data_IF_864114105064
#
_entry.id   IF_864114105064
#
_cell.length_a   1.000
_cell.length_b   1.000
_cell.length_c   1.000
_cell.angle_alpha   90.00
_cell.angle_beta   90.00
_cell.angle_gamma   90.00
#
_symmetry.space_group_name_H-M   'P 1'
#
loop_
_entity.id
_entity.type
_entity.pdbx_description
1 polymer ?
#
# COMPACT_ATOMS: atom_id res chain seq x y z
N UNK A 1 -1.48 1.40 -16.56
CA UNK A 1 -2.72 1.53 -15.59
C UNK A 1 -1.26 1.17 -14.77
N UNK A 2 -2.00 1.44 -13.19
CA UNK A 2 -1.21 1.50 -11.96
C UNK A 2 -2.00 0.00 -11.06
N UNK A 3 -0.72 -0.69 -11.00
CA UNK A 3 -1.23 -1.91 -10.44
C UNK A 3 -0.49 -2.12 -8.70
N UNK A 4 -1.11 -2.68 -8.02
CA UNK A 4 -0.75 -3.13 -6.96
C UNK A 4 -1.53 -4.35 -5.51
N UNK A 5 -1.30 -4.28 -4.40
CA UNK A 5 -1.67 -4.85 -3.53
C UNK A 5 -2.27 -4.43 -2.31
N UNK A 6 -3.88 -4.55 -1.86
CA UNK A 6 -4.37 -3.82 -0.77
C UNK A 6 -4.02 -4.93 0.27
N UNK A 7 -3.88 -5.00 1.05
CA UNK A 7 -4.59 -6.32 2.43
C UNK A 7 -5.64 -5.64 3.06
N UNK A 8 -6.88 -6.30 2.99
CA UNK A 8 -8.11 -5.90 3.58
C UNK A 8 -8.60 -5.23 4.90
N UNK A 9 -7.69 -5.89 5.96
CA UNK A 9 -7.15 -5.56 7.20
C UNK A 9 -6.55 -4.82 7.66
N UNK A 10 -5.63 -3.98 6.40
CA UNK A 10 -5.22 -2.59 6.87
C UNK A 10 -5.85 -1.54 6.58
N UNK A 11 -7.03 -1.99 6.05
CA UNK A 11 -7.70 -0.64 6.35
C UNK A 11 -8.62 -0.14 7.48
N UNK A 12 -9.18 1.19 8.33
CA UNK A 12 -9.76 1.37 9.02
C UNK A 12 -11.27 0.53 9.11
N UNK A 13 -11.76 0.41 10.08
CA UNK A 13 -12.95 -0.21 10.05
C UNK A 13 -14.35 0.16 9.85
N UNK A 14 -13.75 2.17 9.44
CA UNK A 14 -14.99 2.90 8.90
C UNK A 14 -14.35 3.17 7.69
N UNK A 15 -13.33 2.94 6.78
CA UNK A 15 -12.84 3.45 5.77
C UNK A 15 -13.41 3.46 4.80
N UNK A 16 -13.95 4.30 3.66
CA UNK A 16 -14.76 3.65 2.37
C UNK A 16 -13.90 4.14 1.06
N UNK A 17 -13.70 3.50 0.01
CA UNK A 17 -12.77 3.72 -0.80
C UNK A 17 -13.71 3.62 -2.11
N UNK A 18 -14.80 4.77 -2.41
CA UNK A 18 -15.57 4.99 -3.08
C UNK A 18 -15.35 5.89 -4.48
N UNK A 19 -16.37 5.87 -5.61
CA UNK A 19 -16.25 6.24 -6.83
C UNK A 19 -14.61 5.77 -7.34
N UNK A 20 -14.45 5.35 -7.29
CA UNK A 20 -12.96 5.17 -8.09
C UNK A 20 -13.20 3.84 -9.08
N UNK A 21 -12.56 3.98 -9.99
CA UNK A 21 -12.49 3.08 -11.49
C UNK A 21 -11.14 2.23 -11.04
N UNK A 22 -11.37 1.10 -9.89
CA UNK A 22 -10.62 0.19 -9.39
C UNK A 22 -11.02 -1.31 -9.74
N UNK A 23 -10.51 -1.78 -10.38
CA UNK A 23 -10.68 -3.15 -10.97
C UNK A 23 -9.81 -4.02 -10.08
N UNK A 24 -10.45 -4.84 -9.28
CA UNK A 24 -10.00 -6.15 -8.64
C UNK A 24 -9.58 -7.35 -9.22
N UNK A 25 -8.95 -8.07 -9.69
CA UNK A 25 -9.13 -9.11 -10.48
C UNK A 25 -8.72 -10.45 -9.77
N UNK A 26 -8.27 -10.51 -8.64
CA UNK A 26 -7.91 -11.41 -7.51
C UNK A 26 -7.88 -10.84 -6.44
N UNK A 27 -8.69 -11.82 -5.44
CA UNK A 27 -8.55 -12.46 -3.86
C UNK A 27 -7.65 -13.30 -3.10
N UNK A 28 -6.87 -13.11 -2.64
CA UNK A 28 -6.80 -14.49 -1.95
C UNK A 28 -6.58 -14.15 -0.44
N UNK A 29 -5.99 -15.54 0.66
CA UNK A 29 -5.37 -15.07 1.73
C UNK A 29 -4.35 -15.67 2.16
N UNK A 30 -3.38 -15.16 2.90
CA UNK A 30 -1.71 -15.64 3.22
C UNK A 30 -1.77 -15.62 4.29
N UNK A 31 -1.05 -16.68 5.42
CA UNK A 31 -0.62 -16.71 6.51
C UNK A 31 0.70 -16.06 6.78
N UNK A 32 0.54 -14.71 6.74
CA UNK A 32 1.76 -13.84 6.28
C UNK A 32 1.92 -12.64 7.64
N UNK A 33 1.05 -12.31 7.87
CA UNK A 33 1.06 -11.14 9.51
C UNK A 33 2.04 -11.70 10.32
N UNK A 34 2.11 -10.75 11.35
CA UNK A 34 2.72 -10.09 12.74
C UNK A 34 2.25 -9.94 13.26
N UNK A 35 1.83 -10.93 14.17
CA UNK A 35 0.85 -10.24 15.79
C UNK A 35 2.14 -9.41 16.39
N UNK A 36 3.49 -9.57 16.74
CA UNK A 36 3.99 -8.29 16.87
C UNK A 36 3.98 -6.98 16.71
N UNK A 37 4.00 -7.78 15.40
CA UNK A 37 3.67 -5.44 14.71
C UNK A 37 2.30 -5.14 14.46
N UNK A 38 1.55 -5.69 15.56
CA UNK A 38 -0.30 -5.77 15.64
C UNK A 38 -0.66 -5.89 14.34
N UNK A 39 -0.50 -6.93 13.15
CA UNK A 39 -1.06 -7.54 12.34
C UNK A 39 -1.75 -8.58 12.42
N UNK A 40 -3.03 -8.65 12.26
CA UNK A 40 -3.57 -9.93 12.36
C UNK A 40 -2.71 -11.11 11.56
N UNK A 41 -2.70 -12.11 12.05
CA UNK A 41 -1.90 -13.74 11.23
C UNK A 41 -1.95 -14.12 9.62
N UNK A 42 -3.71 -13.78 9.46
CA UNK A 42 -4.44 -14.27 8.21
C UNK A 42 -4.66 -12.74 7.65
N UNK A 43 -4.02 -12.16 6.22
CA UNK A 43 -4.53 -10.99 5.36
C UNK A 43 -5.35 -12.04 4.42
N UNK A 44 -6.34 -10.67 3.79
CA UNK A 44 -7.12 -10.75 2.39
C UNK A 44 -6.40 -10.08 1.96
N UNK A 45 -5.73 -10.41 0.98
CA UNK A 45 -5.09 -9.39 -0.45
C UNK A 45 -5.90 -9.54 -1.62
N UNK A 46 -5.86 -8.58 -1.98
CA UNK A 46 -6.58 -8.02 -3.28
C UNK A 46 -5.64 -7.01 -4.03
N UNK A 47 -5.45 -8.01 -5.41
CA UNK A 47 -4.66 -7.56 -6.55
C UNK A 47 -5.77 -6.53 -7.20
N UNK A 48 -5.21 -5.37 -7.52
CA UNK A 48 -6.02 -3.99 -7.95
C UNK A 48 -5.16 -3.57 -8.91
N UNK A 49 -6.19 -2.61 -10.07
CA UNK A 49 -5.67 -1.80 -11.05
C UNK A 49 -6.08 -1.12 -11.30
N UNK A 50 -6.20 0.25 -11.56
CA UNK A 50 -6.86 1.73 -11.85
C UNK A 50 -6.00 2.55 -13.14
N UNK A 51 -6.78 2.95 -13.91
CA UNK A 51 -5.55 4.24 -14.61
C UNK A 51 -4.96 5.08 -13.93
N UNK A 52 -3.78 5.17 -14.78
CA UNK A 52 -2.52 5.94 -14.28
C UNK A 52 -2.93 7.43 -14.23
N UNK A 53 -3.82 8.13 -14.87
CA UNK A 53 -4.16 9.28 -14.04
C UNK A 53 -5.32 9.35 -13.04
N UNK A 54 -5.96 8.55 -12.12
CA UNK A 54 -6.48 7.71 -11.47
C UNK A 54 -4.95 7.61 -10.04
N UNK A 55 -4.01 7.16 -10.31
CA UNK A 55 -2.93 6.94 -9.36
C UNK A 55 -2.76 7.79 -9.10
N UNK A 56 -2.32 9.04 -8.73
CA UNK A 56 -2.61 10.30 -7.72
C UNK A 56 -3.75 9.75 -6.66
N UNK A 57 -4.82 10.24 -7.11
CA UNK A 57 -6.10 10.11 -6.21
C UNK A 57 -6.62 9.38 -5.39
N UNK A 58 -6.09 7.70 -6.00
CA UNK A 58 -5.94 6.23 -5.53
C UNK A 58 -5.00 6.91 -4.04
N UNK A 59 -4.38 7.21 -4.11
CA UNK A 59 -2.91 7.48 -2.94
C UNK A 59 -3.53 7.78 -2.24
N UNK A 60 -4.13 9.19 -2.60
CA UNK A 60 -4.69 10.11 -1.47
C UNK A 60 -6.25 9.56 -0.54
N UNK A 61 -6.55 9.09 -1.49
CA UNK A 61 -7.94 7.63 -0.03
C UNK A 61 -7.23 7.05 0.23
N UNK A 62 -6.35 6.62 -0.55
CA UNK A 62 -6.16 5.05 0.40
C UNK A 62 -5.34 5.72 1.77
N UNK A 63 -4.30 6.99 1.58
CA UNK A 63 -3.47 7.39 2.91
C UNK A 63 -4.71 7.87 3.88
N UNK A 64 -5.67 8.30 3.10
CA UNK A 64 -7.12 8.54 4.37
C UNK A 64 -7.88 7.23 4.95
N UNK A 65 -7.61 6.05 4.59
CA UNK A 65 -8.47 4.95 4.68
C UNK A 65 -7.27 3.71 5.57
N UNK A 66 -6.28 3.51 5.34
CA UNK A 66 -5.57 2.91 6.07
C UNK A 66 -5.61 3.34 7.72
N UNK A 67 -5.59 2.10 8.31
CA UNK A 67 -4.99 2.08 10.08
C UNK A 67 -3.97 2.58 9.92
N UNK A 68 -3.72 2.94 11.33
CA UNK A 68 -2.26 3.43 11.49
C UNK A 68 -1.74 2.39 12.16
N UNK A 69 -0.04 2.50 11.93
CA UNK A 69 0.48 1.21 12.76
C UNK A 69 1.84 1.01 11.26
N UNK A 70 1.87 -0.66 11.47
CA UNK A 70 2.49 -1.34 10.83
C UNK A 70 1.67 -1.60 9.82
N UNK A 71 1.50 -1.11 8.19
CA UNK A 71 0.42 -0.95 7.21
C UNK A 71 0.94 -0.27 6.18
N UNK A 72 1.16 -0.57 5.10
CA UNK A 72 1.38 0.42 3.72
C UNK A 72 0.95 -0.22 2.48
N UNK A 73 0.77 0.24 1.16
CA UNK A 73 0.26 -0.05 0.20
C UNK A 73 1.10 0.31 -1.24
N UNK A 74 1.60 -0.47 -1.59
CA UNK A 74 2.59 0.09 -2.54
C UNK A 74 1.58 -0.55 -4.14
N UNK A 75 1.86 0.36 -4.62
CA UNK A 75 1.67 -0.07 -6.00
C UNK A 75 2.24 0.80 -6.91
N UNK A 76 1.84 0.82 -8.47
CA UNK A 76 3.22 1.41 -9.33
C UNK A 76 2.79 1.59 -10.72
N UNK A 77 2.71 2.81 -11.98
CA UNK A 77 2.48 2.85 -12.90
C UNK A 77 3.66 2.34 -13.82
N UNK A 78 3.77 2.40 -15.21
CA UNK A 78 5.53 2.60 -15.65
C UNK A 78 6.59 3.19 -15.01
N UNK A 79 6.08 4.30 -14.77
CA UNK A 79 6.85 5.43 -14.82
C UNK A 79 7.04 6.09 -13.15
N UNK A 80 6.36 5.82 -12.50
CA UNK A 80 5.87 6.13 -10.61
C UNK A 80 5.78 4.99 -10.12
N UNK A 81 6.46 4.92 -8.97
CA UNK A 81 5.93 4.30 -7.70
C UNK A 81 5.35 4.94 -6.46
N UNK A 82 4.18 4.52 -6.14
CA UNK A 82 3.42 4.90 -5.04
C UNK A 82 4.05 3.71 -3.61
N UNK A 83 3.82 4.31 -2.51
CA UNK A 83 4.01 3.52 -1.24
C UNK A 83 2.79 4.41 -0.28
N UNK A 84 1.92 4.58 0.21
CA UNK A 84 1.10 4.82 1.03
C UNK A 84 0.97 4.20 2.55
N UNK A 85 1.08 5.27 3.61
CA UNK A 85 0.97 4.83 4.83
C UNK A 85 0.03 5.49 4.93
N UNK A 86 -0.80 5.55 6.17
CA UNK A 86 -1.41 6.20 7.00
C UNK A 86 -1.17 7.52 6.86
N UNK A 87 -2.24 8.65 6.62
CA UNK A 87 -1.88 10.05 6.30
C UNK A 87 -0.93 10.16 5.06
N UNK A 88 -0.20 9.75 4.98
CA UNK A 88 1.35 9.49 3.94
C UNK A 88 1.22 9.27 2.47
N UNK A 89 1.90 9.66 1.68
CA UNK A 89 1.99 9.26 0.16
C UNK A 89 3.56 9.17 0.15
N UNK A 90 4.29 8.79 -0.08
CA UNK A 90 5.54 8.58 -1.32
C UNK A 90 5.53 8.62 -2.47
N UNK A 91 5.33 9.42 -3.03
CA UNK A 91 5.46 9.17 -4.91
C UNK A 91 6.90 9.40 -5.19
N UNK A 92 7.57 8.82 -6.42
CA UNK A 92 8.52 9.10 -6.86
C UNK A 92 8.79 8.09 -7.85
N UNK A 93 9.84 8.37 -8.95
CA UNK A 93 10.14 7.73 -10.46
C UNK A 93 10.82 6.20 -10.23
N UNK A 94 10.14 5.28 -10.50
CA UNK A 94 10.42 3.78 -11.35
C UNK A 94 12.27 4.07 -10.72
N UNK A 95 12.52 3.23 -9.92
CA UNK A 95 14.51 3.13 -10.15
C UNK A 95 14.86 4.06 -9.36
N UNK A 96 14.21 5.64 -8.69
CA UNK A 96 14.73 6.18 -8.08
C UNK A 96 15.22 5.50 -6.51
N UNK A 97 16.18 5.45 -5.91
CA UNK A 97 16.44 4.63 -4.71
C UNK A 97 16.48 5.45 -3.88
N UNK A 98 16.66 7.25 -4.05
CA UNK A 98 15.96 7.99 -2.77
C UNK A 98 14.67 8.33 -1.93
N UNK A 99 14.17 8.21 -3.32
CA UNK A 99 12.71 7.96 -2.97
C UNK A 99 12.08 6.99 -2.23
N UNK A 100 12.41 5.54 -2.76
CA UNK A 100 12.56 4.05 -2.20
C UNK A 100 12.79 4.59 -0.40
N UNK A 101 13.84 4.74 -0.59
CA UNK A 101 14.72 4.51 1.00
C UNK A 101 14.30 5.64 1.58
N UNK A 102 13.48 6.88 1.62
CA UNK A 102 12.65 7.48 2.51
C UNK A 102 11.42 6.88 2.61
N UNK A 103 10.91 6.30 1.82
CA UNK A 103 9.59 4.93 2.23
C UNK A 103 9.74 4.15 2.57
N UNK A 104 10.87 3.76 2.88
CA UNK A 104 11.18 2.67 3.83
C UNK A 104 11.46 2.92 5.34
N UNK A 105 12.40 4.09 4.88
CA UNK A 105 12.87 4.93 6.56
C UNK A 105 11.31 5.03 7.08
N UNK A 106 10.26 5.53 6.41
CA UNK A 106 8.87 6.05 7.18
C UNK A 106 8.54 4.88 7.70
N UNK A 107 8.55 3.50 7.12
CA UNK A 107 7.63 2.36 7.32
C UNK A 107 8.25 1.51 8.16
N UNK A 108 9.51 2.00 8.57
CA UNK A 108 10.46 1.30 9.82
C UNK A 108 9.91 1.85 11.01
N UNK A 109 9.40 3.49 11.18
CA UNK A 109 9.35 4.21 12.07
C UNK A 109 8.08 3.92 12.45
N UNK A 110 6.80 3.73 11.56
CA UNK A 110 5.80 3.12 11.78
C UNK A 110 5.28 1.68 12.34
N UNK A 111 6.61 1.11 12.15
CA UNK A 111 6.38 -0.29 12.68
C UNK A 111 6.55 -1.55 11.89
N UNK A 112 6.51 -1.44 10.72
CA UNK A 112 6.49 -2.21 9.72
C UNK A 112 7.71 -3.33 9.55
N UNK A 113 7.68 -4.61 9.35
CA UNK A 113 8.85 -5.48 9.52
C UNK A 113 9.65 -5.42 8.21
N UNK A 114 11.18 -5.65 8.74
CA UNK A 114 12.01 -4.89 7.57
C UNK A 114 12.23 -5.97 6.28
N UNK A 115 11.12 -7.08 6.80
CA UNK A 115 11.08 -8.20 5.54
C UNK A 115 10.34 -7.99 4.76
N UNK A 116 9.15 -7.27 5.49
CA UNK A 116 8.13 -6.62 4.41
C UNK A 116 8.30 -5.55 3.70
N UNK A 117 9.57 -4.68 3.45
CA UNK A 117 9.54 -3.29 3.39
C UNK A 117 10.30 -3.74 1.33
N UNK A 118 9.78 -4.65 0.89
CA UNK A 118 10.21 -5.73 -0.34
C UNK A 118 9.97 -5.16 -1.51
N UNK A 119 9.27 -4.32 -1.60
CA UNK A 119 8.36 -3.40 -3.09
C UNK A 119 9.74 -3.30 -3.96
N UNK A 120 9.23 -3.83 -5.15
CA UNK A 120 10.44 -4.00 -6.48
C UNK A 120 10.86 -2.04 -6.61
N UNK A 121 12.43 -2.45 -6.70
CA UNK A 121 12.95 -1.04 -7.68
C UNK A 121 12.59 -0.96 -9.25
#
# INVERSE_FOLDING_TARGET
MARGVLIAESLRADADLDRLDLSVDRIWRSDAGVEGAGQPLRWTLLRFSVPDDGAQALAERLAGALDVGAWYVDFSTAEETFVVYAGRVFRYPRGDMAGRAAAAEHGRAVGVPEEQLDWPV
#
